data_IF_471887784384
#
_entry.id   IF_471887784384
#
_cell.length_a   1.000
_cell.length_b   1.000
_cell.length_c   1.000
_cell.angle_alpha   90.00
_cell.angle_beta   90.00
_cell.angle_gamma   90.00
#
_symmetry.space_group_name_H-M   'P 1'
#
loop_
_entity.id
_entity.type
_entity.pdbx_description
1 polymer ?
#
# COMPACT_ATOMS: atom_id res chain seq x y z
N UNK A 1 -26.46 0.65 4.76
CA UNK A 1 -25.56 1.09 3.26
C UNK A 1 -25.49 2.36 3.17
N UNK A 2 -26.52 3.13 2.80
CA UNK A 2 -26.19 4.53 2.63
C UNK A 2 -25.27 5.34 3.85
N UNK A 3 -25.55 5.16 4.79
CA UNK A 3 -24.62 5.54 6.10
C UNK A 3 -23.19 5.16 5.97
N UNK A 4 -23.08 4.01 5.75
CA UNK A 4 -21.58 3.54 5.76
C UNK A 4 -20.88 3.79 4.04
N UNK A 5 -21.62 3.77 3.24
CA UNK A 5 -20.89 4.81 1.88
C UNK A 5 -20.78 6.30 2.09
N UNK A 6 -21.33 6.63 3.12
CA UNK A 6 -21.24 8.47 2.85
C UNK A 6 -19.97 8.46 4.42
N UNK A 7 -19.68 7.63 4.95
CA UNK A 7 -18.78 7.93 5.81
C UNK A 7 -17.10 7.26 5.30
N UNK A 8 -17.46 6.45 4.54
CA UNK A 8 -16.24 6.41 3.83
C UNK A 8 -15.79 7.32 2.90
N UNK A 9 -17.14 7.90 2.57
CA UNK A 9 -16.19 9.16 1.18
C UNK A 9 -15.84 10.75 2.31
N UNK A 10 -16.28 10.73 3.72
CA UNK A 10 -15.95 11.67 4.42
C UNK A 10 -14.28 11.21 4.98
N UNK A 11 -14.55 10.38 5.17
CA UNK A 11 -13.18 9.43 5.18
C UNK A 11 -11.71 10.05 4.32
N UNK A 12 -12.42 9.86 3.40
CA UNK A 12 -11.49 9.61 1.75
C UNK A 12 -11.43 11.25 1.79
N UNK A 13 -12.46 12.17 1.68
CA UNK A 13 -12.05 13.23 1.93
C UNK A 13 -11.51 13.90 2.97
N UNK A 14 -10.96 13.78 4.39
CA UNK A 14 -10.50 13.93 5.36
C UNK A 14 -9.00 13.65 4.98
N UNK A 15 -8.82 12.30 4.92
CA UNK A 15 -7.36 11.86 4.51
C UNK A 15 -6.96 11.99 3.76
N UNK A 16 -7.06 12.81 2.73
CA UNK A 16 -6.07 13.77 1.23
C UNK A 16 -5.51 14.34 1.56
N UNK A 17 -3.80 13.70 1.26
CA UNK A 17 -3.00 14.13 1.33
C UNK A 17 -2.70 15.64 0.38
N UNK A 18 -1.80 16.96 1.34
CA UNK A 18 -1.40 17.91 0.89
C UNK A 18 -1.06 17.71 -0.51
N UNK A 19 -0.37 16.90 -0.84
CA UNK A 19 0.60 16.53 -2.02
C UNK A 19 0.13 16.12 -3.00
N UNK A 20 -1.23 16.85 -3.64
CA UNK A 20 -2.16 16.47 -4.96
C UNK A 20 -1.29 17.04 -5.84
N UNK A 21 0.01 17.32 -5.74
CA UNK A 21 0.92 17.94 -6.69
C UNK A 21 2.42 17.22 -7.06
N UNK A 22 2.45 16.56 -6.24
CA UNK A 22 3.48 15.83 -7.32
C UNK A 22 3.41 14.83 -8.32
N UNK A 23 2.95 15.35 -9.71
CA UNK A 23 2.62 15.32 -11.12
C UNK A 23 4.12 15.13 -11.35
N UNK A 24 3.98 14.12 -12.44
CA UNK A 24 5.45 13.85 -13.12
C UNK A 24 6.31 14.60 -13.16
N UNK A 25 5.82 16.10 -14.30
CA UNK A 25 6.54 17.31 -14.33
C UNK A 25 6.63 17.16 -13.40
N UNK A 26 6.13 18.27 -12.33
CA UNK A 26 6.61 18.67 -11.28
C UNK A 26 8.04 17.58 -10.25
N UNK A 27 7.70 16.40 -10.46
CA UNK A 27 9.07 15.23 -10.00
C UNK A 27 9.79 15.56 -10.98
N UNK A 28 10.02 15.26 -12.27
CA UNK A 28 11.11 16.00 -13.32
C UNK A 28 12.01 16.99 -13.07
N UNK A 29 11.17 18.23 -12.64
CA UNK A 29 12.04 19.53 -12.12
C UNK A 29 12.57 19.63 -10.68
N UNK A 30 11.99 18.94 -9.53
CA UNK A 30 12.54 17.71 -8.66
C UNK A 30 13.63 17.72 -9.18
N UNK A 31 13.69 16.43 -9.26
CA UNK A 31 14.84 15.43 -9.93
C UNK A 31 15.85 16.49 -10.48
N UNK A 32 15.69 16.92 -11.18
CA UNK A 32 16.80 17.73 -12.14
C UNK A 32 17.14 19.28 -11.15
N UNK A 33 16.76 19.57 -10.23
CA UNK A 33 16.94 20.43 -9.06
C UNK A 33 18.07 19.60 -8.69
N UNK A 34 17.61 18.40 -7.86
CA UNK A 34 18.51 17.55 -7.15
C UNK A 34 20.14 17.13 -8.05
N UNK A 35 19.69 17.01 -9.38
CA UNK A 35 21.03 16.84 -9.71
C UNK A 35 21.53 17.56 -10.10
N UNK A 36 21.45 18.70 -10.69
CA UNK A 36 21.61 19.85 -11.46
C UNK A 36 21.85 21.00 -10.59
N UNK A 37 21.31 21.35 -9.46
CA UNK A 37 20.68 22.76 -9.03
C UNK A 37 19.67 23.41 -8.92
N UNK A 38 19.39 23.35 -10.21
CA UNK A 38 18.53 23.79 -11.40
C UNK A 38 16.82 22.74 -12.09
N UNK A 39 15.76 23.45 -11.48
CA UNK A 39 14.96 22.77 -11.68
C UNK A 39 14.09 22.82 -13.41
N UNK A 40 15.15 23.09 -14.47
CA UNK A 40 14.61 23.20 -15.71
C UNK A 40 15.58 22.49 -16.86
N UNK A 41 17.52 22.57 -15.76
CA UNK A 41 18.30 22.31 -16.32
C UNK A 41 18.45 19.96 -16.44
N UNK A 42 18.58 19.40 -17.55
CA UNK A 42 19.48 18.02 -17.62
C UNK A 42 20.77 18.43 -17.60
N UNK A 43 20.79 17.17 -16.68
CA UNK A 43 22.29 16.44 -16.26
C UNK A 43 23.26 16.58 -17.22
N UNK A 44 22.98 16.71 -18.17
CA UNK A 44 24.52 16.57 -19.43
C UNK A 44 24.29 18.07 -19.51
N UNK A 45 23.79 19.13 -19.26
CA UNK A 45 23.72 20.66 -20.10
C UNK A 45 24.01 21.25 -18.17
N UNK A 46 24.50 20.85 -17.15
CA UNK A 46 24.69 21.48 -16.11
C UNK A 46 25.69 22.38 -16.29
N UNK A 47 25.57 23.52 -15.41
CA UNK A 47 27.03 24.32 -15.75
C UNK A 47 27.47 24.52 -13.90
N UNK A 48 28.93 24.45 -14.18
CA UNK A 48 29.34 24.60 -13.00
C UNK A 48 28.71 25.79 -11.48
N UNK A 49 28.30 26.83 -12.38
CA UNK A 49 27.46 27.74 -11.36
C UNK A 49 25.79 27.46 -10.87
N UNK A 50 25.71 26.53 -11.41
CA UNK A 50 24.51 25.77 -11.41
C UNK A 50 24.28 24.39 -9.94
N UNK A 51 25.49 23.54 -10.31
CA UNK A 51 25.41 22.72 -9.45
C UNK A 51 26.53 23.39 -8.23
N UNK A 52 27.29 24.43 -7.84
CA UNK A 52 27.89 24.94 -7.01
C UNK A 52 27.09 26.28 -6.33
N UNK A 53 26.32 26.43 -6.86
CA UNK A 53 25.81 27.82 -6.76
C UNK A 53 26.22 29.34 -7.02
N UNK A 54 27.57 29.32 -7.35
CA UNK A 54 28.28 30.00 -8.37
C UNK A 54 29.57 29.40 -8.99
N UNK A 55 30.35 30.17 -9.55
CA UNK A 55 31.54 29.71 -10.08
C UNK A 55 32.69 29.74 -9.03
N UNK A 56 33.37 28.37 -9.51
CA UNK A 56 33.96 28.18 -8.69
C UNK A 56 35.55 28.61 -8.76
N UNK A 57 36.43 29.12 -8.15
CA UNK A 57 37.90 29.83 -8.54
C UNK A 57 38.79 29.69 -8.03
N UNK A 58 38.47 28.64 -6.11
CA UNK A 58 39.39 28.77 -5.54
C UNK A 58 39.66 27.40 -5.51
N UNK A 59 40.61 26.97 -4.33
CA UNK A 59 41.06 25.41 -3.88
C UNK A 59 39.57 24.34 -3.46
N UNK A 60 39.38 23.31 -4.01
CA UNK A 60 38.18 22.52 -3.90
C UNK A 60 37.60 22.26 -2.56
N UNK A 61 38.42 22.60 -1.61
CA UNK A 61 38.05 22.66 -0.21
C UNK A 61 36.27 23.64 -0.14
N UNK A 62 36.70 24.72 -0.10
CA UNK A 62 35.68 25.48 -0.09
C UNK A 62 34.70 24.89 -1.20
N UNK A 63 34.17 24.86 -2.43
CA UNK A 63 33.04 24.18 -2.82
C UNK A 63 32.58 22.67 -2.27
N UNK A 64 33.49 21.91 -1.65
CA UNK A 64 33.04 20.91 -1.04
C UNK A 64 33.11 20.95 0.09
N UNK A 65 32.56 22.00 1.33
CA UNK A 65 31.97 22.32 2.30
C UNK A 65 31.05 22.70 2.32
N UNK A 66 29.65 21.75 2.63
CA UNK A 66 28.53 22.06 2.93
C UNK A 66 28.18 23.67 3.52
N UNK A 67 27.61 24.90 3.39
CA UNK A 67 28.13 26.24 4.15
C UNK A 67 26.91 26.82 3.25
N UNK A 68 26.21 27.93 4.17
CA UNK A 68 25.16 29.05 3.86
C UNK A 68 26.07 29.59 2.59
N UNK A 69 27.22 30.14 2.42
CA UNK A 69 28.05 31.02 1.31
C UNK A 69 28.21 30.09 -0.06
N UNK A 70 27.92 30.43 -1.05
CA UNK A 70 28.16 29.85 -1.99
C UNK A 70 29.90 29.91 -2.58
N UNK A 71 30.73 29.31 -2.99
CA UNK A 71 30.26 28.14 -3.49
C UNK A 71 30.52 26.80 -2.50
N UNK A 72 29.44 25.89 -2.53
CA UNK A 72 28.47 24.71 -1.83
C UNK A 72 28.34 23.86 -2.56
N UNK A 73 28.67 22.29 -2.49
CA UNK A 73 28.37 21.19 -3.02
C UNK A 73 26.52 21.00 -3.13
N UNK A 74 26.03 22.13 -3.63
CA UNK A 74 24.36 21.89 -3.53
C UNK A 74 23.43 21.34 -4.40
N UNK A 75 24.41 20.50 -5.57
CA UNK A 75 24.12 18.92 -6.40
C UNK A 75 24.24 18.02 -5.85
N UNK A 76 23.92 17.09 -6.24
CA UNK A 76 24.51 15.80 -6.76
C UNK A 76 25.16 15.43 -7.54
N UNK A 77 25.45 16.37 -8.46
CA UNK A 77 26.63 16.55 -9.22
C UNK A 77 27.50 16.83 -8.41
N UNK A 78 27.67 18.53 -8.49
CA UNK A 78 28.77 18.58 -7.54
C UNK A 78 29.24 17.74 -6.50
N UNK A 79 28.50 17.13 -5.80
CA UNK A 79 28.52 16.13 -4.60
C UNK A 79 29.59 14.85 -4.99
N UNK A 80 29.36 14.40 -5.98
CA UNK A 80 30.08 13.36 -6.88
C UNK A 80 31.35 14.01 -7.37
N UNK A 81 31.37 15.31 -7.81
CA UNK A 81 32.63 15.92 -8.47
C UNK A 81 33.67 15.81 -6.92
N UNK A 82 32.96 16.55 -5.80
CA UNK A 82 34.17 16.86 -4.45
C UNK A 82 34.35 14.93 -4.01
N UNK A 83 34.28 14.18 -4.28
CA UNK A 83 33.74 12.61 -4.16
C UNK A 83 34.80 12.12 -5.34
N UNK A 84 34.71 11.82 -6.10
CA UNK A 84 35.06 11.59 -7.31
C UNK A 84 35.91 11.80 -8.24
N UNK A 85 36.23 13.37 -8.26
CA UNK A 85 37.19 13.56 -9.52
C UNK A 85 38.45 13.31 -8.65
N UNK A 86 39.78 13.25 -9.65
CA UNK A 86 41.03 12.80 -9.29
C UNK A 86 42.03 14.13 -9.16
N UNK A 87 43.08 14.15 -8.51
CA UNK A 87 43.62 15.82 -8.53
C UNK A 87 44.23 15.72 -9.91
N UNK A 88 44.98 17.43 -10.52
CA UNK A 88 45.98 17.07 -11.27
C UNK A 88 47.31 16.83 -10.61
N UNK A 89 47.92 15.56 -11.64
CA UNK A 89 49.53 15.32 -11.10
C UNK A 89 49.60 14.58 -9.83
N UNK A 90 48.60 14.39 -9.89
CA UNK A 90 48.16 13.18 -8.47
C UNK A 90 48.60 11.68 -8.72
N UNK A 91 48.97 10.69 -7.17
CA UNK A 91 48.97 9.20 -7.57
C UNK A 91 48.28 8.40 -7.68
N UNK A 92 46.86 9.23 -7.69
CA UNK A 92 45.57 8.34 -7.37
C UNK A 92 44.43 8.85 -9.01
N UNK A 93 44.29 7.74 -9.59
CA UNK A 93 43.00 8.14 -10.82
C UNK A 93 42.01 7.62 -10.70
N UNK A 94 40.78 7.72 -11.17
CA UNK A 94 39.95 6.98 -11.40
C UNK A 94 38.92 6.78 -10.34
N UNK A 95 39.01 7.28 -9.30
CA UNK A 95 38.65 7.06 -7.79
C UNK A 95 37.63 6.28 -7.46
N UNK A 96 36.30 6.60 -8.34
CA UNK A 96 35.01 6.00 -8.21
C UNK A 96 34.76 5.40 -8.97
N UNK A 97 35.36 5.00 -10.36
CA UNK A 97 35.42 3.87 -11.32
C UNK A 97 36.63 3.71 -11.99
N UNK A 98 37.09 2.47 -12.14
CA UNK A 98 37.94 2.28 -13.54
C UNK A 98 37.73 2.46 -14.85
N UNK A 99 36.42 2.69 -15.02
CA UNK A 99 35.65 3.17 -16.20
C UNK A 99 35.77 4.91 -16.83
N UNK A 100 35.96 5.36 -15.39
CA UNK A 100 36.52 7.02 -15.68
C UNK A 100 38.12 7.10 -16.59
N UNK A 101 37.79 8.27 -17.77
CA UNK A 101 38.92 8.30 -18.53
C UNK A 101 40.01 8.78 -17.71
N UNK A 102 41.29 8.43 -17.90
CA UNK A 102 42.54 9.03 -17.39
C UNK A 102 42.83 10.26 -17.71
N UNK A 103 43.14 11.48 -16.78
CA UNK A 103 43.33 12.78 -16.83
C UNK A 103 42.06 13.83 -16.42
N UNK A 104 40.95 12.80 -16.04
CA UNK A 104 39.59 13.42 -16.02
C UNK A 104 39.63 13.77 -14.61
N UNK A 105 40.29 14.71 -14.48
CA UNK A 105 40.87 15.04 -12.55
C UNK A 105 40.06 16.78 -13.07
N UNK A 106 40.31 17.26 -11.34
CA UNK A 106 40.14 18.65 -11.05
C UNK A 106 41.13 19.05 -10.48
N UNK A 107 41.98 20.10 -11.45
CA UNK A 107 43.22 20.50 -10.96
C UNK A 107 43.07 21.35 -9.66
N UNK A 108 44.24 20.97 -8.90
CA UNK A 108 44.55 21.96 -7.65
C UNK A 108 44.20 23.47 -7.69
N UNK A 109 43.65 24.19 -7.02
CA UNK A 109 43.35 25.35 -7.14
C UNK A 109 42.76 26.06 -8.27
N UNK A 110 42.05 25.39 -9.22
CA UNK A 110 41.50 25.85 -10.22
C UNK A 110 40.46 25.47 -9.90
N UNK A 111 38.96 25.63 -11.31
CA UNK A 111 37.83 25.57 -11.33
C UNK A 111 37.81 23.71 -11.71
N UNK A 112 36.63 22.73 -11.26
CA UNK A 112 36.69 21.57 -12.29
C UNK A 112 36.04 21.74 -13.67
N UNK A 113 35.88 21.10 -14.28
CA UNK A 113 36.20 21.12 -16.20
C UNK A 113 34.83 20.53 -16.30
N UNK A 114 33.73 21.40 -16.55
CA UNK A 114 31.98 20.53 -16.35
C UNK A 114 31.89 18.90 -17.06
N UNK A 115 32.73 19.01 -18.60
CA UNK A 115 32.68 17.93 -19.08
C UNK A 115 33.40 16.52 -18.53
N UNK A 116 34.69 17.06 -17.43
CA UNK A 116 34.95 15.89 -16.73
C UNK A 116 33.76 15.26 -15.19
N UNK A 117 32.77 16.53 -15.22
CA UNK A 117 31.43 16.06 -14.51
C UNK A 117 30.61 15.34 -15.05
N UNK A 118 30.10 15.69 -16.25
CA UNK A 118 29.32 15.04 -17.32
C UNK A 118 29.73 13.88 -17.78
N UNK A 119 31.06 13.73 -17.67
CA UNK A 119 31.47 12.39 -18.16
C UNK A 119 31.39 11.16 -16.80
N UNK A 120 31.74 11.59 -15.51
CA UNK A 120 31.51 10.96 -14.80
C UNK A 120 30.40 10.32 -14.08
N UNK A 121 29.52 11.49 -14.22
CA UNK A 121 27.74 11.19 -14.28
C UNK A 121 27.52 10.21 -15.26
N UNK A 122 27.87 10.04 -16.42
CA UNK A 122 27.77 8.72 -17.39
C UNK A 122 28.12 7.82 -17.43
N UNK A 123 29.08 7.55 -16.35
CA UNK A 123 29.37 6.65 -15.68
C UNK A 123 28.24 5.66 -14.75
N UNK A 124 27.34 6.30 -14.45
CA UNK A 124 26.11 5.74 -13.72
C UNK A 124 25.21 4.59 -14.71
N UNK A 125 24.63 3.33 -14.41
CA UNK A 125 24.14 2.82 -14.77
C UNK A 125 22.56 3.61 -15.32
N UNK A 126 22.20 3.30 -16.91
CA UNK A 126 21.18 4.06 -17.43
C UNK A 126 19.99 3.61 -16.43
N UNK A 127 19.55 4.65 -16.13
CA UNK A 127 17.89 4.96 -15.91
C UNK A 127 16.78 3.91 -16.11
N UNK A 128 16.70 2.84 -15.19
CA UNK A 128 15.05 1.89 -15.06
C UNK A 128 13.84 2.69 -15.39
N UNK A 129 13.36 2.72 -16.76
CA UNK A 129 11.84 3.15 -17.03
C UNK A 129 10.25 2.23 -15.48
N UNK A 130 10.59 2.99 -14.54
CA UNK A 130 9.73 2.37 -13.67
C UNK A 130 8.75 3.42 -13.01
N UNK A 131 7.84 2.83 -11.90
CA UNK A 131 7.30 3.82 -10.62
C UNK A 131 7.92 3.77 -10.00
N UNK A 132 8.68 5.01 -9.69
CA UNK A 132 9.63 5.67 -8.67
C UNK A 132 8.48 5.63 -7.34
N UNK A 133 8.98 4.50 -6.10
CA UNK A 133 9.12 4.78 -4.77
C UNK A 133 8.81 5.29 -3.76
N UNK A 134 8.13 5.28 -2.47
CA UNK A 134 9.05 6.06 -1.64
C UNK A 134 9.83 5.28 -1.25
N UNK A 135 9.94 4.21 -0.81
CA UNK A 135 11.22 2.95 -0.40
C UNK A 135 12.61 3.26 -1.37
N UNK A 136 12.22 3.53 -2.66
CA UNK A 136 13.41 3.53 -3.57
C UNK A 136 13.82 4.72 -3.14
N UNK A 137 13.40 5.76 -2.50
CA UNK A 137 14.13 7.40 -2.68
C UNK A 137 14.20 7.27 -1.36
N UNK A 138 13.82 6.73 0.16
CA UNK A 138 14.52 6.42 1.46
C UNK A 138 15.29 5.97 1.69
N UNK A 139 15.19 4.50 0.68
CA UNK A 139 16.80 3.59 0.55
C UNK A 139 18.12 4.86 -0.08
N UNK A 140 18.40 4.94 -0.64
CA UNK A 140 18.60 6.01 -1.46
C UNK A 140 19.63 7.05 -0.45
N UNK A 141 18.35 7.63 0.07
CA UNK A 141 18.61 8.55 1.17
C UNK A 141 19.97 7.96 2.73
N UNK A 142 19.18 6.75 2.94
CA UNK A 142 19.66 6.12 4.47
C UNK A 142 21.36 5.66 3.47
N UNK A 143 21.37 5.04 2.48
CA UNK A 143 22.73 4.60 1.75
C UNK A 143 24.01 5.49 1.41
N UNK A 144 23.26 6.75 1.34
CA UNK A 144 24.23 7.99 1.35
C UNK A 144 24.53 8.24 2.76
N UNK A 145 23.49 8.29 4.15
CA UNK A 145 23.82 8.75 5.14
C UNK A 145 24.76 7.45 6.17
N UNK A 146 24.22 6.35 5.72
CA UNK A 146 25.04 5.51 6.35
C UNK A 146 26.40 5.67 5.88
N UNK A 147 26.73 5.46 4.46
CA UNK A 147 28.10 6.01 3.75
C UNK A 147 28.96 7.16 4.60
N UNK A 148 28.23 8.11 5.42
CA UNK A 148 29.17 8.83 6.08
C UNK A 148 30.23 8.49 7.04
N UNK A 149 30.99 9.33 7.01
CA UNK A 149 31.64 9.09 8.59
C UNK A 149 31.74 10.65 9.76
N UNK A 150 31.85 10.40 11.20
CA UNK A 150 31.56 11.29 11.86
C UNK A 150 33.03 11.82 12.39
N UNK A 151 33.24 12.87 12.93
CA UNK A 151 34.09 13.69 14.28
C UNK A 151 33.07 13.97 15.17
N UNK A 152 33.64 14.62 16.15
CA UNK A 152 33.41 15.32 16.90
C UNK A 152 31.80 16.46 17.01
N UNK A 153 32.47 17.59 15.71
CA UNK A 153 32.22 18.65 15.05
C UNK A 153 31.73 18.36 13.09
N UNK A 154 31.82 17.10 12.95
CA UNK A 154 31.47 17.33 11.25
C UNK A 154 31.48 15.73 10.88
N UNK A 155 30.31 15.75 9.82
CA UNK A 155 30.28 14.74 8.88
C UNK A 155 30.94 15.05 7.38
N UNK A 156 31.38 13.48 7.01
CA UNK A 156 31.99 12.99 6.16
C UNK A 156 31.60 12.23 4.89
N UNK A 157 31.09 12.56 3.55
CA UNK A 157 31.01 11.56 2.95
C UNK A 157 32.35 11.51 1.83
N UNK A 158 32.82 10.15 1.71
CA UNK A 158 33.79 10.11 1.09
C UNK A 158 35.50 10.03 1.87
N UNK A 159 36.48 10.07 1.37
CA UNK A 159 37.98 10.06 2.05
C UNK A 159 38.38 10.63 2.91
N UNK A 160 38.13 11.39 4.40
CA UNK A 160 38.49 12.37 5.10
C UNK A 160 39.82 12.16 5.53
N UNK A 161 41.01 12.92 5.92
CA UNK A 161 41.61 13.35 6.88
C UNK A 161 42.18 14.40 7.60
N UNK A 162 42.77 15.66 6.36
CA UNK A 162 42.29 16.81 7.49
C UNK A 162 41.65 18.28 6.65
N UNK A 163 41.29 17.86 4.97
CA UNK A 163 39.84 18.95 4.31
C UNK A 163 39.52 17.83 3.49
N UNK A 164 39.13 18.39 2.49
CA UNK A 164 38.35 17.74 1.39
C UNK A 164 38.58 18.78 0.10
N UNK A 165 39.68 19.09 -0.13
CA UNK A 165 40.69 19.87 -1.20
C UNK A 165 40.72 18.65 -1.97
N UNK A 166 40.51 17.58 -1.92
CA UNK A 166 41.08 16.27 -3.46
C UNK A 166 42.45 16.03 -3.40
N UNK A 167 43.36 16.52 -2.39
CA UNK A 167 44.77 16.05 -2.16
C UNK A 167 44.91 14.49 -1.67
N UNK A 168 45.80 13.88 -2.54
CA UNK A 168 46.05 12.01 -1.53
C UNK A 168 46.21 12.19 -0.13
N UNK A 169 46.65 13.40 1.01
CA UNK A 169 47.33 13.29 1.87
C UNK A 169 46.50 13.97 2.98
N UNK A 170 44.94 14.68 1.91
CA UNK A 170 43.96 15.13 2.48
C UNK A 170 42.84 13.94 2.73
N UNK A 171 41.52 14.68 1.80
CA UNK A 171 40.18 14.24 1.38
C UNK A 171 39.93 14.85 0.28
N UNK A 172 38.79 13.17 -0.90
CA UNK A 172 38.36 13.34 -1.25
C UNK A 172 36.84 13.37 -0.65
N UNK A 173 36.38 14.01 -0.70
CA UNK A 173 35.02 14.19 0.51
C UNK A 173 34.09 15.12 0.73
N UNK A 174 32.91 15.07 0.90
CA UNK A 174 31.95 16.60 1.16
C UNK A 174 32.29 16.79 2.61
N UNK A 175 32.20 17.68 3.22
CA UNK A 175 32.46 18.22 4.77
C UNK A 175 30.71 18.96 5.09
N UNK A 176 30.06 18.22 6.10
CA UNK A 176 28.99 19.06 6.64
C UNK A 176 29.43 19.47 8.40
N UNK A 177 28.81 20.37 8.59
CA UNK A 177 29.35 20.76 9.80
C UNK A 177 27.94 20.49 10.86
N UNK A 178 28.56 19.71 11.78
CA UNK A 178 27.21 19.57 12.84
C UNK A 178 26.58 20.53 14.00
N UNK A 179 27.17 21.66 13.28
CA UNK A 179 26.40 23.05 13.81
C UNK A 179 25.06 23.36 12.84
N UNK A 180 25.45 23.20 11.61
CA UNK A 180 24.37 23.25 10.68
C UNK A 180 23.43 22.02 10.59
N UNK A 181 23.63 21.15 11.21
CA UNK A 181 22.15 19.80 11.10
C UNK A 181 22.90 18.57 11.95
N UNK A 182 21.79 18.22 12.51
CA UNK A 182 22.40 17.28 13.55
C UNK A 182 22.93 16.13 12.46
N UNK A 183 22.39 15.92 11.09
CA UNK A 183 22.84 14.83 10.37
C UNK A 183 23.01 15.55 8.84
N UNK A 184 23.74 14.86 8.13
CA UNK A 184 23.89 14.77 6.78
C UNK A 184 22.56 15.77 6.15
N UNK A 185 21.11 14.83 5.83
CA UNK A 185 20.19 14.47 5.34
C UNK A 185 19.23 16.13 5.75
N UNK A 186 19.68 16.39 7.32
CA UNK A 186 18.80 17.59 8.03
C UNK A 186 19.69 19.14 7.23
N UNK A 187 20.95 18.96 6.90
CA UNK A 187 21.54 20.14 6.67
C UNK A 187 20.88 21.29 5.25
N UNK A 188 20.81 22.02 5.63
CA UNK A 188 20.16 22.97 4.68
C UNK A 188 20.82 23.44 3.63
N UNK A 189 21.98 23.32 3.38
CA UNK A 189 22.99 23.80 2.69
C UNK A 189 23.51 22.31 1.85
N UNK A 190 22.70 21.53 1.76
CA UNK A 190 22.88 20.16 0.64
C UNK A 190 20.92 20.51 0.26
N UNK A 191 20.75 20.78 -0.31
CA UNK A 191 19.19 20.94 -0.47
C UNK A 191 18.93 19.45 -1.31
N UNK A 192 20.20 19.27 -1.99
CA UNK A 192 19.94 17.58 -2.57
C UNK A 192 19.18 16.50 -1.96
N UNK A 193 20.20 16.83 -0.91
CA UNK A 193 19.91 15.27 0.19
C UNK A 193 18.86 15.25 1.25
N UNK A 194 18.74 16.76 1.29
CA UNK A 194 17.19 17.07 1.92
C UNK A 194 15.94 16.87 1.69
N UNK A 195 16.14 17.65 -0.05
CA UNK A 195 14.51 17.56 -0.71
C UNK A 195 14.37 16.15 -0.91
N UNK A 196 15.21 15.17 -1.51
CA UNK A 196 15.09 13.76 -1.49
C UNK A 196 14.08 13.21 -0.49
N UNK A 197 14.89 13.35 0.93
CA UNK A 197 13.87 12.78 1.75
C UNK A 197 12.24 13.20 1.96
N UNK A 198 12.79 14.70 1.85
CA UNK A 198 11.31 15.48 1.83
C UNK A 198 10.00 14.30 0.18
N UNK A 199 10.44 14.30 -0.71
CA UNK A 199 10.25 13.97 -1.78
C UNK A 199 9.85 12.20 -1.04
N UNK A 200 10.63 11.78 -0.56
CA UNK A 200 10.56 10.24 0.01
C UNK A 200 9.09 10.31 0.64
N UNK A 201 9.01 10.89 1.92
CA UNK A 201 7.84 11.22 2.66
C UNK A 201 6.72 11.97 1.77
N UNK A 202 6.47 12.82 0.97
CA UNK A 202 5.35 13.24 0.36
C UNK A 202 4.96 11.75 -0.56
N UNK A 203 5.25 11.07 -1.20
CA UNK A 203 5.60 9.91 -2.21
C UNK A 203 5.08 8.88 -1.17
N UNK A 204 5.43 8.66 0.55
CA UNK A 204 5.09 7.90 1.07
C UNK A 204 3.26 8.02 1.50
N UNK A 205 3.22 9.40 1.43
CA UNK A 205 1.76 9.53 2.02
C UNK A 205 0.51 9.61 0.63
N UNK A 206 1.24 9.78 -0.07
CA UNK A 206 0.46 8.99 -1.57
C UNK A 206 0.27 7.78 -2.01
N UNK A 207 1.37 7.27 -1.81
CA UNK A 207 0.83 5.41 -1.74
C UNK A 207 -0.06 4.79 -0.25
N UNK A 208 -0.10 5.77 0.75
CA UNK A 208 -0.26 5.51 1.72
C UNK A 208 -1.92 6.03 1.23
N UNK A 209 -2.64 7.16 0.80
CA UNK A 209 -3.72 7.31 0.24
C UNK A 209 -4.54 6.58 -1.26
N UNK A 210 -3.62 6.33 -2.01
CA UNK A 210 -4.09 5.68 -2.73
C UNK A 210 -4.51 3.91 -2.67
N UNK A 211 -3.96 3.50 -1.38
CA UNK A 211 -4.25 2.38 -0.98
C UNK A 211 -5.26 2.39 0.15
N UNK A 212 -5.91 3.29 0.72
CA UNK A 212 -7.00 3.84 1.31
C UNK A 212 -8.09 3.46 -0.02
N UNK A 213 -7.69 4.68 -0.72
CA UNK A 213 -8.93 4.97 -1.88
C UNK A 213 -9.02 3.42 -2.77
N UNK A 214 -7.78 2.33 -3.12
CA UNK A 214 -8.25 1.32 -3.39
C UNK A 214 -9.16 0.25 -2.35
N UNK A 215 -8.97 0.16 -1.17
CA UNK A 215 -9.51 -0.36 -0.14
C UNK A 215 -11.05 0.32 0.08
N UNK A 216 -11.11 1.40 -0.02
CA UNK A 216 -12.73 2.51 -0.02
C UNK A 216 -13.68 1.71 -1.35
N UNK A 217 -13.26 1.62 -2.12
CA UNK A 217 -13.72 1.18 -3.86
C UNK A 217 -13.89 -0.20 -3.76
N UNK A 218 -13.60 -0.87 -3.42
CA UNK A 218 -13.51 -2.07 -2.46
C UNK A 218 -14.87 -2.62 -1.69
N UNK A 219 -15.29 -1.32 -0.55
CA UNK A 219 -15.95 -1.24 0.35
C UNK A 219 -16.93 -0.82 -0.28
N UNK A 220 -17.61 0.11 -1.59
CA UNK A 220 -18.67 0.79 -2.16
C UNK A 220 -18.71 -0.20 -3.39
N UNK A 221 -17.62 -0.99 -3.71
CA UNK A 221 -18.47 -2.39 -4.69
C UNK A 221 -19.02 -3.30 -3.96
N UNK A 222 -19.21 -3.54 -2.59
CA UNK A 222 -19.46 -4.92 -1.79
C UNK A 222 -21.03 -4.05 -1.53
N UNK A 223 -20.96 -2.57 -0.41
CA UNK A 223 -22.69 -2.00 -0.50
C UNK A 223 -23.48 -1.89 -1.73
N UNK A 224 -22.86 -1.69 -3.05
CA UNK A 224 -23.48 -1.81 -4.53
C UNK A 224 -24.16 -3.30 -4.57
N UNK A 225 -23.17 -4.10 -4.10
CA UNK A 225 -23.95 -5.37 -4.66
C UNK A 225 -24.95 -6.17 -3.61
N UNK A 226 -24.80 -5.43 -2.60
CA UNK A 226 -25.59 -5.41 -0.69
C UNK A 226 -27.23 -4.61 -1.16
N UNK A 227 -27.04 -3.26 -1.71
CA UNK A 227 -28.17 -2.85 -2.05
C UNK A 227 -28.81 -3.05 -3.66
N UNK A 228 -28.39 -4.11 -4.24
CA UNK A 228 -28.85 -4.81 -5.16
C UNK A 228 -29.84 -6.19 -5.34
N UNK A 229 -28.81 -6.47 -4.04
CA UNK A 229 -29.32 -7.84 -3.65
C UNK A 229 -30.75 -7.54 -2.86
N UNK A 230 -30.36 -6.36 -1.79
CA UNK A 230 -32.38 -6.15 -1.11
C UNK A 230 -33.15 -5.36 -2.24
N UNK A 231 -32.80 -4.73 -3.14
CA UNK A 231 -33.62 -4.26 -4.03
C UNK A 231 -34.45 -5.61 -4.66
N UNK A 232 -33.72 -6.45 -5.05
CA UNK A 232 -34.13 -7.67 -5.42
C UNK A 232 -35.32 -8.99 -4.86
N UNK A 233 -34.44 -9.28 -3.53
CA UNK A 233 -35.51 -9.45 -2.13
C UNK A 233 -36.55 -8.80 -2.31
N UNK A 234 -37.01 -7.27 -1.93
CA UNK A 234 -37.88 -6.55 -1.83
C UNK A 234 -38.96 -7.06 -3.11
N UNK A 235 -38.22 -6.85 -4.32
CA UNK A 235 -38.92 -7.31 -5.70
C UNK A 235 -39.80 -8.24 -5.85
N UNK A 236 -38.85 -9.94 -5.23
CA UNK A 236 -39.25 -11.09 -5.02
C UNK A 236 -40.90 -10.54 -3.57
N UNK A 237 -40.65 -10.03 -3.25
CA UNK A 237 -41.57 -10.41 -1.79
C UNK A 237 -42.75 -9.72 -2.21
N UNK A 238 -42.79 -8.55 -2.75
CA UNK A 238 -43.78 -7.79 -3.27
C UNK A 238 -44.25 -8.53 -4.21
N UNK A 239 -44.09 -9.40 -5.31
CA UNK A 239 -44.54 -10.31 -5.86
C UNK A 239 -45.34 -11.34 -5.36
N UNK A 240 -44.66 -11.99 -4.05
CA UNK A 240 -45.69 -13.00 -3.10
C UNK A 240 -46.74 -12.73 -2.69
N UNK A 241 -46.51 -11.34 -2.18
CA UNK A 241 -47.63 -10.72 -1.69
C UNK A 241 -48.69 -10.20 -2.65
N UNK A 242 -48.53 -9.95 -3.70
CA UNK A 242 -49.46 -10.00 -4.57
C UNK A 242 -50.18 -11.15 -5.35
N UNK A 243 -50.50 -12.26 -4.38
CA UNK A 243 -51.43 -13.28 -4.69
C UNK A 243 -53.09 -12.72 -4.43
N UNK A 244 -53.65 -12.77 -5.42
CA UNK A 244 -55.27 -12.15 -5.34
C UNK A 244 -55.50 -12.47 -3.76
N UNK A 245 -56.23 -11.52 -2.76
CA UNK A 245 -57.46 -12.40 -2.22
C UNK A 245 -58.58 -12.88 -2.66
N UNK A 246 -58.09 -14.31 -2.83
CA UNK A 246 -59.31 -15.10 -3.46
C UNK A 246 -60.31 -15.05 -2.27
N UNK A 247 -61.40 -14.57 -1.91
CA UNK A 247 -62.34 -14.46 -0.88
C UNK A 247 -62.42 -16.00 -0.45
N UNK A 248 -62.90 -16.16 1.00
CA UNK A 248 -63.68 -17.55 1.12
C UNK A 248 -62.85 -18.85 2.41
N UNK A 249 -63.13 -18.80 3.66
CA UNK A 249 -62.22 -19.78 3.92
C UNK A 249 -62.96 -21.12 3.58
N UNK A 250 -61.65 -22.37 3.37
CA UNK A 250 -61.72 -23.60 3.92
C UNK A 250 -60.55 -23.95 5.00
N UNK A 251 -61.13 -24.33 6.13
CA UNK A 251 -60.34 -25.46 6.87
C UNK A 251 -59.71 -26.65 6.02
N UNK A 252 -58.32 -26.91 6.26
CA UNK A 252 -58.03 -28.15 6.53
C UNK A 252 -56.43 -28.28 7.16
N UNK A 253 -56.77 -29.06 7.74
CA UNK A 253 -55.79 -29.83 8.36
C UNK A 253 -53.97 -29.99 7.59
N UNK A 254 -53.55 -30.05 8.17
CA UNK A 254 -51.83 -30.63 8.05
C UNK A 254 -51.38 -31.78 7.02
N UNK A 255 -50.26 -32.59 6.73
CA UNK A 255 -48.85 -31.69 7.56
C UNK A 255 -48.24 -32.19 5.90
N UNK A 256 -47.12 -31.75 6.38
CA UNK A 256 -45.08 -31.83 5.66
C UNK A 256 -45.19 -33.31 4.45
N UNK A 257 -44.42 -32.62 3.38
CA UNK A 257 -43.65 -33.25 2.41
C UNK A 257 -43.31 -34.45 2.77
N UNK A 258 -43.86 -35.43 1.49
CA UNK A 258 -42.95 -36.17 0.33
C UNK A 258 -43.92 -36.14 -0.76
N UNK A 259 -43.22 -35.84 -2.06
CA UNK A 259 -43.83 -36.37 -3.16
C UNK A 259 -42.89 -36.46 -4.41
N UNK A 260 -41.73 -37.22 -4.17
CA UNK A 260 -40.75 -37.64 -5.76
C UNK A 260 -40.61 -38.62 -5.93
N UNK A 261 -41.61 -39.21 -5.39
CA UNK A 261 -41.61 -41.35 -6.30
C UNK A 261 -42.66 -40.91 -7.65
N UNK A 262 -43.39 -40.35 -8.05
CA UNK A 262 -43.82 -40.08 -9.50
C UNK A 262 -43.04 -39.57 -10.88
N UNK A 263 -41.74 -39.37 -9.79
CA UNK A 263 -40.51 -38.84 -10.88
C UNK A 263 -39.98 -39.93 -11.16
N UNK A 264 -39.81 -41.09 -10.45
CA UNK A 264 -38.92 -41.90 -10.82
C UNK A 264 -39.77 -43.08 -11.93
N UNK A 265 -38.67 -43.51 -12.93
CA UNK A 265 -39.19 -44.14 -13.89
C UNK A 265 -38.28 -45.39 -14.30
N UNK A 266 -37.40 -46.04 -13.28
CA UNK A 266 -36.48 -47.04 -13.23
C UNK A 266 -36.80 -47.62 -12.02
N UNK A 267 -37.03 -49.27 -12.18
CA UNK A 267 -37.93 -50.03 -10.77
C UNK A 267 -36.66 -50.05 -9.80
N UNK A 268 -35.43 -50.26 -9.91
CA UNK A 268 -34.35 -50.90 -9.33
C UNK A 268 -34.71 -49.31 -8.78
N UNK A 269 -34.79 -48.23 -9.06
CA UNK A 269 -34.35 -46.83 -8.13
C UNK A 269 -35.52 -46.77 -7.06
N UNK A 270 -36.79 -46.77 -7.95
CA UNK A 270 -38.22 -47.16 -6.83
C UNK A 270 -38.19 -47.84 -5.63
N UNK A 271 -37.80 -49.30 -5.97
CA UNK A 271 -37.08 -50.20 -4.86
C UNK A 271 -36.26 -49.83 -4.14
N UNK A 272 -35.39 -49.24 -4.36
CA UNK A 272 -34.28 -48.38 -3.03
C UNK A 272 -34.78 -47.63 -1.76
N UNK A 273 -36.23 -46.83 -2.52
CA UNK A 273 -36.82 -45.51 -1.86
C UNK A 273 -37.72 -46.54 -0.82
N UNK A 274 -38.21 -46.38 0.74
CA UNK A 274 -38.94 -47.05 1.24
C UNK A 274 -39.82 -46.67 1.37
N UNK A 275 -40.05 -45.59 0.76
CA UNK A 275 -41.60 -44.74 0.68
C UNK A 275 -42.36 -44.73 -0.50
N UNK A 276 -41.55 -45.78 -1.47
CA UNK A 276 -42.29 -45.75 -3.49
C UNK A 276 -42.54 -47.06 -3.27
N UNK A 277 -43.23 -47.48 -4.02
CA UNK A 277 -43.56 -48.93 -4.24
C UNK A 277 -43.83 -48.57 -5.63
N UNK A 278 -43.49 -49.96 -6.11
CA UNK A 278 -43.59 -50.11 -8.02
C UNK A 278 -44.53 -51.07 -8.11
N UNK A 279 -45.22 -50.44 -9.34
CA UNK A 279 -45.96 -51.98 -9.95
C UNK A 279 -46.03 -52.27 -11.00
N UNK A 280 -45.82 -53.71 -10.65
CA UNK A 280 -45.59 -54.89 -12.17
C UNK A 280 -46.55 -54.85 -13.23
N UNK A 281 -47.89 -54.34 -12.77
CA UNK A 281 -49.08 -54.42 -13.72
C UNK A 281 -49.57 -53.69 -14.16
N UNK A 282 -48.54 -52.24 -14.66
CA UNK A 282 -48.50 -51.17 -15.11
C UNK A 282 -48.30 -51.28 -16.56
N UNK A 283 -49.34 -50.67 -17.84
CA UNK A 283 -48.82 -50.74 -18.81
C UNK A 283 -49.10 -49.92 -19.89
N UNK A 284 -47.96 -49.28 -20.62
CA UNK A 284 -47.60 -47.98 -21.05
C UNK A 284 -46.84 -46.87 -20.12
N UNK A 285 -47.03 -45.85 -20.57
CA UNK A 285 -45.85 -44.71 -20.00
C UNK A 285 -46.44 -44.19 -18.76
N UNK A 286 -47.50 -44.74 -18.43
CA UNK A 286 -47.76 -44.20 -17.06
C UNK A 286 -46.97 -44.78 -15.72
N UNK A 287 -47.16 -43.53 -15.03
CA UNK A 287 -46.19 -43.86 -13.38
C UNK A 287 -45.95 -45.00 -12.87
N UNK A 288 -44.83 -45.77 -13.00
CA UNK A 288 -44.90 -47.16 -11.82
C UNK A 288 -44.50 -46.91 -10.85
N UNK A 289 -43.77 -45.97 -10.71
CA UNK A 289 -43.38 -45.82 -8.99
C UNK A 289 -44.46 -45.17 -8.35
N UNK A 290 -44.79 -45.22 -7.26
CA UNK A 290 -45.96 -44.53 -6.87
C UNK A 290 -45.80 -44.27 -4.89
N UNK A 291 -45.96 -43.32 -4.12
CA UNK A 291 -45.74 -43.39 -2.99
C UNK A 291 -46.38 -44.22 -2.31
N UNK A 292 -45.81 -45.41 -1.42
CA UNK A 292 -46.63 -46.31 -0.30
C UNK A 292 -47.19 -45.64 0.71
N UNK A 293 -48.40 -45.78 0.59
CA UNK A 293 -49.18 -44.99 1.57
C UNK A 293 -49.34 -46.15 3.21
N UNK A 294 -49.06 -46.96 2.80
CA UNK A 294 -48.97 -47.71 4.61
C UNK A 294 -47.64 -47.86 5.01
N UNK A 295 -46.31 -47.75 4.00
CA UNK A 295 -45.32 -47.22 4.67
C UNK A 295 -44.65 -45.87 5.14
N UNK A 296 -45.34 -44.90 4.81
CA UNK A 296 -45.39 -43.29 5.59
C UNK A 296 -46.12 -43.32 6.81
N UNK A 297 -47.42 -44.05 6.75
CA UNK A 297 -48.09 -44.49 8.21
C UNK A 297 -47.28 -44.85 9.02
N UNK A 298 -46.39 -46.24 8.80
CA UNK A 298 -45.74 -46.31 9.96
C UNK A 298 -44.57 -45.54 10.56
N UNK A 299 -43.72 -44.45 9.96
CA UNK A 299 -42.75 -43.35 9.82
C UNK A 299 -43.45 -42.30 10.80
N UNK A 300 -44.67 -42.00 10.30
CA UNK A 300 -45.63 -41.24 11.08
C UNK A 300 -46.13 -41.42 12.46
N UNK A 301 -46.54 -42.67 13.21
CA UNK A 301 -46.45 -42.95 13.90
C UNK A 301 -45.05 -43.11 15.28
N UNK A 302 -43.88 -42.97 14.89
CA UNK A 302 -43.00 -43.09 15.39
C UNK A 302 -42.27 -41.53 16.41
N UNK A 303 -42.85 -40.91 16.13
CA UNK A 303 -42.07 -39.33 16.45
C UNK A 303 -43.66 -38.79 17.53
N UNK A 304 -44.25 -39.32 18.89
CA UNK A 304 -44.74 -38.19 19.49
C UNK A 304 -45.79 -39.10 20.46
N UNK A 305 -45.43 -39.46 21.46
CA UNK A 305 -45.77 -39.38 22.49
C UNK A 305 -44.81 -39.36 23.78
N UNK A 306 -45.46 -38.27 25.13
CA UNK A 306 -44.41 -37.80 26.09
C UNK A 306 -44.64 -38.37 27.33
N UNK A 307 -44.46 -37.86 28.34
CA UNK A 307 -43.91 -38.18 29.73
C UNK A 307 -43.68 -39.17 30.75
N UNK A 308 -43.17 -39.42 31.62
CA UNK A 308 -43.32 -39.94 32.46
C UNK A 308 -42.35 -40.18 33.60
N UNK A 309 -41.97 -38.89 34.33
CA UNK A 309 -41.77 -38.77 36.28
C UNK A 309 -40.38 -39.70 36.58
N UNK A 310 -39.53 -39.06 37.24
CA UNK A 310 -39.13 -38.65 38.14
C UNK A 310 -37.70 -38.35 38.70
N UNK A 311 -37.30 -36.90 38.75
CA UNK A 311 -36.75 -36.77 40.73
C UNK A 311 -36.06 -35.66 40.63
N UNK A 312 -36.33 -34.24 41.72
CA UNK A 312 -35.47 -33.51 42.10
C UNK A 312 -34.79 -32.29 41.49
N UNK A 313 -35.60 -31.27 42.28
CA UNK A 313 -34.82 -30.04 42.78
C UNK A 313 -34.00 -29.17 41.68
N UNK A 314 -34.45 -27.74 41.56
CA UNK A 314 -34.91 -26.33 42.23
C UNK A 314 -35.12 -25.43 41.16
N UNK A 315 -36.80 -25.19 41.97
CA UNK A 315 -37.64 -23.90 41.49
C UNK A 315 -37.23 -22.82 42.41
N UNK A 316 -37.69 -21.72 41.59
CA UNK A 316 -38.31 -20.23 42.53
C UNK A 316 -37.61 -19.13 41.82
N UNK A 317 -37.62 -18.20 41.30
CA UNK A 317 -39.16 -17.44 41.04
C UNK A 317 -39.65 -17.27 39.47
N UNK A 318 -40.74 -17.70 39.15
CA UNK A 318 -41.66 -16.68 38.35
C UNK A 318 -42.96 -16.95 38.89
N UNK A 319 -43.48 -15.18 39.33
CA UNK A 319 -45.10 -15.43 39.71
C UNK A 319 -45.50 -14.69 41.01
N UNK A 320 -45.10 -13.64 41.23
CA UNK A 320 -45.60 -12.65 42.42
C UNK A 320 -45.38 -11.59 42.28
N UNK A 321 -46.33 -10.52 42.62
CA UNK A 321 -46.68 -9.42 42.71
C UNK A 321 -45.71 -8.28 43.03
N UNK A 322 -45.18 -7.28 42.51
CA UNK A 322 -44.54 -6.36 42.13
C UNK A 322 -44.69 -5.55 43.87
N UNK A 323 -43.10 -6.23 44.27
CA UNK A 323 -42.86 -5.15 45.86
C UNK A 323 -41.64 -5.84 45.72
N UNK A 324 -40.81 -6.70 45.86
CA UNK A 324 -39.59 -7.69 46.52
C UNK A 324 -38.69 -8.00 45.28
N UNK A 325 -38.48 -7.45 44.18
CA UNK A 325 -37.32 -7.12 43.56
C UNK A 325 -36.31 -6.13 43.34
N UNK A 326 -36.00 -5.83 44.86
CA UNK A 326 -35.27 -4.45 45.07
C UNK A 326 -34.47 -4.65 46.34
N UNK A 327 -33.34 -5.47 45.98
CA UNK A 327 -32.01 -5.21 46.41
C UNK A 327 -30.55 -5.71 45.78
N UNK A 328 -29.71 -4.94 45.52
CA UNK A 328 -28.24 -5.02 45.42
C UNK A 328 -28.16 -5.02 46.27
N UNK A 329 -26.71 -5.30 47.31
CA UNK A 329 -25.65 -5.58 46.30
C UNK A 329 -24.87 -6.64 47.29
N UNK A 330 -23.58 -7.55 46.60
CA UNK A 330 -22.41 -6.42 46.51
C UNK A 330 -21.75 -7.02 44.83
#
# INVERSE_FOLDING_TARGET
>A
IASAAAEIADELSNSKPPTRTLKEETLVKHMNRLLTGDDTVEPTSATIPQMFGTATGSARNDPCTAKQTAPTPKSLMAAMACVCLSESGGQAEQICSRAQAAGENWANGAAPTVGHIHNLIKLCPPALTHELTAAELQAAVDSIVDATTATATDFYLGSFANNCDGQQNNGRCIKWSATDGSRPELNPHTPWLKDIAQIASELKQREDYNRQVAAAKRTLKTLQGEAQALKASIKIQRNANHQPLAAGPQESNKPVAASGCEAITQEEQCRTKPECEWNDKATGTEKKCKLNTTAVEQQATKAGTGDGVEGATTEKCKGKLETECTKAPE
#
